data_IF_549580741897
#
_entry.id   IF_549580741897
#
_cell.length_a   1.000
_cell.length_b   1.000
_cell.length_c   1.000
_cell.angle_alpha   90.00
_cell.angle_beta   90.00
_cell.angle_gamma   90.00
#
_symmetry.space_group_name_H-M   'P 1'
#
loop_
_entity.id
_entity.type
_entity.pdbx_description
1 polymer ?
#
# COMPACT_ATOMS: atom_id res chain seq x y z
N UNK A 1 -7.31 8.09 11.34
CA UNK A 1 -8.23 6.82 11.10
C UNK A 1 -7.59 6.27 9.80
N UNK A 2 -8.15 7.03 8.44
CA UNK A 2 -7.76 6.64 7.42
C UNK A 2 -6.60 6.51 6.53
N UNK A 3 -5.88 6.84 7.17
CA UNK A 3 -4.71 6.96 6.97
C UNK A 3 -3.80 5.54 7.22
N UNK A 4 -4.47 4.72 8.33
CA UNK A 4 -3.24 3.49 8.56
C UNK A 4 -3.77 2.30 7.63
N UNK A 5 -5.70 2.66 6.97
CA UNK A 5 -5.94 1.34 6.09
C UNK A 5 -5.11 2.00 4.23
N UNK A 6 -4.71 3.21 4.27
CA UNK A 6 -4.25 3.02 3.22
C UNK A 6 -2.57 2.80 2.94
N UNK A 7 -1.93 2.67 3.90
CA UNK A 7 -0.54 2.19 4.47
C UNK A 7 -0.72 0.52 4.41
N UNK A 8 -1.82 -0.12 4.65
CA UNK A 8 -2.50 -1.75 4.00
C UNK A 8 -2.66 -1.66 2.74
N UNK A 9 -3.44 -1.07 1.88
CA UNK A 9 -3.71 -1.05 0.40
C UNK A 9 -2.73 -0.46 -0.22
N UNK A 10 -1.24 0.16 0.30
CA UNK A 10 -0.25 0.28 -0.45
C UNK A 10 1.08 -0.92 -0.39
N UNK A 11 1.31 -1.29 0.80
CA UNK A 11 1.40 -2.58 0.73
C UNK A 11 0.88 -3.72 -0.24
N UNK A 12 -0.54 -3.34 -0.24
CA UNK A 12 -1.22 -4.60 -1.16
C UNK A 12 -0.95 -4.15 -2.63
N UNK A 13 -0.71 -2.89 -2.69
CA UNK A 13 0.35 -2.65 -4.39
C UNK A 13 1.43 -3.50 -4.53
N UNK A 14 2.46 -2.82 -3.12
CA UNK A 14 3.46 -3.23 -3.80
C UNK A 14 3.79 -4.87 -4.01
N UNK A 15 2.72 -5.38 -3.06
CA UNK A 15 2.88 -7.06 -3.38
C UNK A 15 2.21 -7.95 -4.43
N UNK A 16 1.32 -6.79 -5.29
CA UNK A 16 0.77 -7.38 -6.53
C UNK A 16 1.65 -7.20 -7.76
N UNK A 17 3.32 -6.70 -7.42
CA UNK A 17 3.77 -6.16 -8.81
C UNK A 17 4.58 -7.67 -8.81
N UNK A 18 4.25 -8.33 -8.32
CA UNK A 18 5.12 -10.38 -9.03
C UNK A 18 3.94 -10.74 -9.52
N UNK A 19 4.30 -10.48 -10.90
CA UNK A 19 4.15 -10.88 -12.55
C UNK A 19 3.14 -11.05 -13.49
N UNK A 20 1.97 -10.83 -12.76
CA UNK A 20 0.34 -10.64 -13.15
C UNK A 20 -0.01 -9.98 -13.29
N UNK A 21 -0.22 -8.22 -12.40
CA UNK A 21 -0.65 -7.07 -13.00
C UNK A 21 -0.30 -6.21 -13.86
N UNK A 22 1.08 -6.21 -14.21
CA UNK A 22 0.81 -5.49 -15.57
C UNK A 22 0.17 -5.54 -16.60
N UNK A 23 -0.31 -6.27 -17.32
CA UNK A 23 -1.83 -6.18 -18.02
C UNK A 23 -2.59 -6.40 -17.56
N UNK A 24 -2.94 -5.87 -16.42
CA UNK A 24 -4.51 -5.52 -16.17
C UNK A 24 -4.33 -4.25 -16.03
N UNK A 25 -3.73 -3.65 -15.68
CA UNK A 25 -3.51 -2.19 -14.87
C UNK A 25 -3.64 -1.35 -16.22
N UNK A 26 -2.39 -1.68 -17.12
CA UNK A 26 -2.19 -0.98 -18.59
C UNK A 26 -3.47 -0.98 -19.60
N UNK A 27 -4.24 -2.12 -19.35
CA UNK A 27 -5.22 -1.98 -20.19
C UNK A 27 -6.86 -1.80 -19.50
N UNK A 28 -7.08 -1.94 -18.02
CA UNK A 28 -8.35 -2.03 -17.91
C UNK A 28 -8.02 -0.90 -16.75
N UNK A 29 -7.09 0.11 -16.12
CA UNK A 29 -6.95 0.86 -15.36
C UNK A 29 -7.75 2.22 -16.11
N UNK A 30 -7.52 2.63 -16.86
CA UNK A 30 -7.79 3.72 -18.29
C UNK A 30 -9.12 3.47 -18.00
N UNK A 31 -10.00 2.86 -18.68
CA UNK A 31 -11.73 2.08 -18.18
C UNK A 31 -12.08 2.47 -17.28
N UNK A 32 -11.56 2.10 -16.14
CA UNK A 32 -11.88 2.58 -14.49
C UNK A 32 -11.89 3.35 -14.21
N UNK A 33 -10.69 4.14 -14.73
CA UNK A 33 -10.61 5.74 -14.31
C UNK A 33 -11.35 6.63 -14.78
N UNK A 34 -12.14 5.99 -16.33
CA UNK A 34 -13.00 6.74 -16.96
C UNK A 34 -14.57 6.93 -16.86
N UNK A 35 -14.37 5.68 -16.49
CA UNK A 35 -15.91 5.51 -15.35
C UNK A 35 -16.03 6.22 -14.01
N UNK A 36 -15.47 6.15 -13.51
CA UNK A 36 -14.85 6.78 -12.00
C UNK A 36 -14.69 8.24 -11.89
N UNK A 37 -14.05 8.93 -13.00
CA UNK A 37 -13.95 10.21 -13.33
C UNK A 37 -14.55 10.81 -14.78
N UNK A 38 -15.71 9.83 -15.34
CA UNK A 38 -17.09 9.78 -16.39
C UNK A 38 -17.45 10.95 -16.55
N UNK A 39 -17.13 12.05 -15.96
CA UNK A 39 -17.23 13.58 -16.08
C UNK A 39 -16.42 13.87 -17.09
N UNK A 40 -17.12 14.17 -18.60
CA UNK A 40 -15.92 14.69 -19.48
C UNK A 40 -15.44 15.81 -19.23
N UNK A 41 -14.19 15.76 -19.06
CA UNK A 41 -13.00 17.18 -19.13
C UNK A 41 -12.89 17.27 -20.31
N UNK A 42 -13.72 18.04 -21.20
CA UNK A 42 -13.29 18.87 -21.92
C UNK A 42 -12.36 20.00 -21.75
N UNK A 43 -10.94 19.67 -22.14
CA UNK A 43 -9.75 20.83 -22.22
C UNK A 43 -10.50 22.03 -22.55
N UNK A 44 -11.41 22.62 -22.34
CA UNK A 44 -11.62 23.68 -22.63
C UNK A 44 -10.35 24.76 -22.17
N UNK A 45 -9.38 25.53 -23.18
CA UNK A 45 -8.00 26.60 -22.91
C UNK A 45 -8.77 27.14 -22.25
N UNK A 46 -8.17 27.27 -20.72
CA UNK A 46 -8.71 28.57 -19.98
C UNK A 46 -7.99 29.49 -20.03
N UNK A 47 -8.63 30.53 -21.50
CA UNK A 47 -8.30 31.67 -20.83
C UNK A 47 -8.66 32.49 -19.54
N UNK A 48 -8.31 32.85 -18.81
CA UNK A 48 -8.09 33.98 -17.72
C UNK A 48 -9.15 34.96 -17.58
N UNK A 49 -10.46 34.03 -17.40
CA UNK A 49 -11.79 34.79 -17.27
C UNK A 49 -12.02 35.83 -16.08
N UNK A 50 -12.42 36.73 -15.84
CA UNK A 50 -12.27 37.89 -14.69
C UNK A 50 -13.63 36.69 -13.96
N UNK A 51 -13.19 37.20 -12.20
CA UNK A 51 -13.65 36.62 -10.96
C UNK A 51 -15.35 36.97 -10.86
N UNK A 52 -16.22 37.29 -11.76
CA UNK A 52 -17.41 37.40 -11.68
C UNK A 52 -18.40 36.73 -12.09
N UNK A 53 -18.07 35.24 -13.46
CA UNK A 53 -18.86 34.56 -13.73
C UNK A 53 -18.39 33.02 -13.25
N UNK A 54 -18.13 32.85 -12.05
CA UNK A 54 -18.04 31.34 -11.78
C UNK A 54 -19.16 30.24 -10.99
N UNK A 55 -19.86 29.75 -12.24
CA UNK A 55 -20.96 28.81 -11.82
C UNK A 55 -21.18 27.94 -10.29
N UNK A 56 -22.60 28.06 -9.98
CA UNK A 56 -22.74 27.39 -8.68
C UNK A 56 -22.46 26.38 -8.12
N UNK A 57 -22.14 25.31 -9.50
CA UNK A 57 -21.06 24.04 -9.63
C UNK A 57 -19.86 23.78 -9.13
N UNK A 58 -19.12 24.74 -9.59
CA UNK A 58 -17.69 24.96 -9.38
C UNK A 58 -17.39 25.67 -7.95
N UNK A 59 -18.15 26.35 -7.44
CA UNK A 59 -18.16 27.09 -6.35
C UNK A 59 -18.50 26.78 -5.29
N UNK A 60 -19.59 25.27 -5.27
CA UNK A 60 -19.43 23.68 -4.55
C UNK A 60 -18.43 23.24 -4.43
N UNK A 61 -17.76 23.00 -5.83
CA UNK A 61 -16.67 21.73 -5.26
C UNK A 61 -15.12 22.57 -5.24
N UNK A 62 -15.23 24.19 -5.19
CA UNK A 62 -14.14 24.85 -4.40
C UNK A 62 -14.38 24.76 -2.84
N UNK A 63 -15.41 25.31 -2.63
CA UNK A 63 -16.35 25.28 -1.20
C UNK A 63 -15.85 24.00 -0.50
N UNK A 64 -16.12 22.80 -0.88
CA UNK A 64 -15.51 21.32 -0.97
C UNK A 64 -13.84 21.43 -0.40
N UNK A 65 -12.96 22.00 -1.17
CA UNK A 65 -11.46 22.38 -1.00
C UNK A 65 -11.51 23.25 0.41
N UNK A 66 -11.88 23.69 0.95
CA UNK A 66 -12.12 24.98 2.04
C UNK A 66 -12.40 24.51 3.07
N UNK A 67 -13.00 23.45 3.69
CA UNK A 67 -13.80 22.95 5.04
C UNK A 67 -13.54 21.68 4.72
N UNK A 68 -12.69 20.72 4.69
CA UNK A 68 -12.21 19.50 4.72
C UNK A 68 -12.52 18.91 6.19
N UNK A 69 -12.93 19.74 6.95
CA UNK A 69 -13.47 18.99 8.63
C UNK A 69 -14.88 19.05 8.44
N UNK A 70 -15.93 19.45 7.79
CA UNK A 70 -17.14 19.08 7.57
C UNK A 70 -17.21 17.10 7.37
N UNK A 71 -18.26 16.95 8.50
CA UNK A 71 -18.01 15.79 8.57
C UNK A 71 -18.99 15.06 7.90
N UNK A 72 -19.52 15.88 7.18
CA UNK A 72 -21.05 15.31 5.72
C UNK A 72 -19.75 15.13 4.70
N UNK A 73 -18.50 15.63 4.61
CA UNK A 73 -17.62 15.47 3.52
C UNK A 73 -16.62 13.74 4.04
N UNK A 74 -16.12 14.53 5.10
CA UNK A 74 -15.57 13.52 5.53
C UNK A 74 -16.36 11.85 5.44
N UNK A 75 -17.55 12.03 6.23
CA UNK A 75 -18.40 10.62 5.83
C UNK A 75 -18.44 9.79 4.21
N UNK A 76 -18.92 10.61 3.49
CA UNK A 76 -19.02 10.84 1.81
C UNK A 76 -17.73 10.41 1.43
N UNK A 77 -16.84 10.82 1.42
CA UNK A 77 -14.88 10.19 1.28
C UNK A 77 -14.80 8.96 1.78
N UNK A 78 -15.25 8.07 3.26
CA UNK A 78 -15.44 7.40 3.37
C UNK A 78 -15.92 6.28 3.31
N UNK A 79 -17.10 6.38 2.68
CA UNK A 79 -18.12 5.28 1.97
C UNK A 79 -17.42 4.89 0.12
N UNK A 80 -16.77 5.97 0.12
CA UNK A 80 -16.33 6.00 -1.65
C UNK A 80 -15.25 5.65 -1.50
N UNK A 81 -13.96 5.40 -0.22
CA UNK A 81 -13.07 4.50 0.16
C UNK A 81 -13.51 3.33 0.65
N UNK A 82 -13.97 2.83 0.66
CA UNK A 82 -14.39 1.46 1.28
C UNK A 82 -15.34 0.78 -0.44
N UNK A 83 -15.77 1.48 -0.68
CA UNK A 83 -16.01 0.67 -2.34
C UNK A 83 -14.83 0.36 -3.01
N UNK A 84 -14.13 1.18 -2.90
CA UNK A 84 -12.90 1.09 -3.90
C UNK A 84 -11.77 0.27 -2.93
N UNK A 85 -11.95 0.02 -1.94
CA UNK A 85 -11.00 -0.81 -1.34
C UNK A 85 -11.79 -2.37 -1.41
N UNK A 86 -13.14 -2.90 -1.72
CA UNK A 86 -14.06 -3.43 -2.11
C UNK A 86 -13.50 -3.87 -3.55
N UNK A 87 -13.56 -3.48 -4.29
CA UNK A 87 -13.38 -3.49 -5.60
C UNK A 87 -11.66 -3.86 -5.97
N UNK A 88 -10.98 -3.01 -5.66
CA UNK A 88 -9.53 -3.32 -5.63
C UNK A 88 -9.46 -4.55 -5.22
N UNK A 89 -9.72 -5.03 -3.34
CA UNK A 89 -9.98 -6.35 -3.01
C UNK A 89 -10.62 -7.79 -3.97
N UNK A 90 -11.53 -7.36 -4.31
CA UNK A 90 -12.43 -8.53 -5.47
C UNK A 90 -11.32 -8.54 -6.70
N UNK A 91 -10.62 -7.75 -7.33
CA UNK A 91 -9.87 -7.89 -8.39
C UNK A 91 -8.40 -8.69 -7.64
N UNK A 92 -8.00 -8.27 -6.60
CA UNK A 92 -6.91 -9.24 -6.04
C UNK A 92 -7.13 -10.45 -5.71
N UNK A 93 -8.91 -10.74 -5.24
CA UNK A 93 -8.99 -12.01 -5.13
C UNK A 93 -8.98 -13.10 -6.41
N UNK A 94 -9.83 -12.31 -7.15
CA UNK A 94 -9.60 -13.04 -8.71
C UNK A 94 -8.26 -13.12 -9.62
N UNK A 95 -7.66 -12.31 -9.29
CA UNK A 95 -5.77 -12.97 -9.57
C UNK A 95 -5.50 -13.90 -8.66
N UNK A 96 -5.52 -13.81 -7.27
CA UNK A 96 -5.07 -14.75 -6.68
C UNK A 96 -6.20 -16.02 -7.15
N UNK A 97 -7.08 -16.33 -7.28
CA UNK A 97 -7.54 -17.54 -7.68
C UNK A 97 -7.12 -18.00 -9.05
N UNK A 98 -7.20 -17.37 -9.90
CA UNK A 98 -6.68 -17.84 -11.05
C UNK A 98 -4.94 -17.99 -11.30
N UNK A 99 -4.09 -17.61 -10.85
CA UNK A 99 -3.00 -17.90 -9.98
C UNK A 99 -2.46 -18.96 -9.00
N UNK A 100 -3.49 -19.34 -8.48
CA UNK A 100 -3.61 -20.79 -7.78
C UNK A 100 -3.00 -21.96 -7.72
N UNK A 101 -3.46 -22.19 -9.25
CA UNK A 101 -2.66 -23.02 -10.43
C UNK A 101 -1.05 -23.34 -10.36
N UNK A 102 -0.79 -22.26 -10.77
CA UNK A 102 0.83 -22.26 -10.99
C UNK A 102 1.45 -22.25 -9.61
N UNK A 103 0.79 -21.17 -8.38
CA UNK A 103 1.47 -21.67 -7.22
C UNK A 103 1.46 -23.39 -6.30
N UNK A 104 0.55 -23.38 -6.81
CA UNK A 104 0.23 -25.41 -6.38
C UNK A 104 1.44 -25.81 -7.08
N UNK A 105 1.20 -25.88 -8.50
CA UNK A 105 2.65 -26.56 -9.10
C UNK A 105 4.17 -26.30 -8.97
N UNK A 106 3.71 -24.66 -8.44
CA UNK A 106 5.55 -24.50 -8.02
C UNK A 106 5.59 -25.02 -6.80
N UNK A 107 5.04 -25.11 -5.54
CA UNK A 107 4.71 -26.41 -4.34
C UNK A 107 5.08 -27.70 -4.29
N UNK A 108 4.34 -28.15 -5.70
CA UNK A 108 4.16 -29.47 -6.00
C UNK A 108 5.38 -30.02 -7.06
N UNK A 109 5.86 -29.36 -7.93
CA UNK A 109 7.43 -29.55 -8.23
C UNK A 109 8.86 -29.21 -7.55
N UNK A 110 8.21 -28.13 -6.59
CA UNK A 110 9.79 -27.68 -5.76
C UNK A 110 10.19 -28.86 -4.44
N UNK A 111 8.80 -30.18 -4.78
CA UNK A 111 9.33 -31.25 -3.44
C UNK A 111 10.30 -31.67 -3.65
N UNK A 112 10.94 -31.63 -5.01
CA UNK A 112 12.51 -32.43 -5.43
C UNK A 112 13.40 -31.52 -5.02
N UNK A 113 13.53 -30.19 -5.15
CA UNK A 113 14.59 -29.23 -4.55
C UNK A 113 14.29 -28.05 -3.78
N UNK A 114 14.11 -28.15 -2.31
CA UNK A 114 13.47 -26.83 -1.73
C UNK A 114 14.46 -25.72 -1.48
N UNK A 115 13.60 -25.02 -1.82
CA UNK A 115 13.97 -22.73 -1.93
C UNK A 115 13.66 -22.03 -0.84
N UNK A 116 14.47 -21.54 -0.19
CA UNK A 116 13.82 -20.95 1.13
C UNK A 116 12.58 -19.42 0.48
N UNK A 117 13.35 -19.03 -0.84
CA UNK A 117 12.70 -18.16 -1.03
C UNK A 117 11.64 -18.50 -1.98
N UNK A 118 11.14 -19.92 -2.70
CA UNK A 118 9.68 -20.09 -3.11
C UNK A 118 8.69 -20.26 -1.44
N UNK A 119 9.04 -20.48 -0.67
CA UNK A 119 8.36 -20.82 0.71
C UNK A 119 7.96 -19.14 1.14
N UNK A 120 8.84 -17.74 1.67
CA UNK A 120 8.51 -17.01 1.79
C UNK A 120 8.05 -16.16 0.82
N UNK A 121 7.68 -16.65 0.25
CA UNK A 121 6.72 -15.94 -1.44
C UNK A 121 5.04 -16.16 -1.22
N UNK A 122 5.20 -17.89 -0.81
CA UNK A 122 3.55 -18.27 -0.59
C UNK A 122 3.29 -17.77 0.78
N UNK A 123 3.88 -17.70 1.85
CA UNK A 123 3.40 -17.17 2.98
C UNK A 123 3.39 -15.63 3.26
N UNK A 124 4.10 -14.80 2.36
CA UNK A 124 3.36 -13.84 1.83
C UNK A 124 2.24 -13.55 1.14
N UNK A 125 1.93 -14.07 0.02
CA UNK A 125 0.96 -14.71 -0.78
C UNK A 125 -0.62 -14.92 0.09
N UNK A 126 -0.30 -15.70 1.16
CA UNK A 126 -0.94 -16.20 2.06
C UNK A 126 -1.67 -15.08 3.28
N UNK A 127 -0.52 -14.19 3.81
CA UNK A 127 -0.71 -13.57 4.56
C UNK A 127 -1.73 -12.26 3.76
N UNK A 128 -1.37 -11.54 2.21
CA UNK A 128 -2.01 -10.68 2.08
C UNK A 128 -3.74 -11.41 2.14
N UNK A 129 -4.02 -12.61 1.62
CA UNK A 129 -5.20 -13.14 1.22
C UNK A 129 -5.84 -13.27 2.65
N UNK A 130 -5.23 -13.30 3.82
CA UNK A 130 -6.18 -13.12 5.03
C UNK A 130 -6.17 -11.84 5.41
N UNK A 131 -5.46 -10.78 5.16
CA UNK A 131 -6.02 -9.30 4.99
C UNK A 131 -7.34 -8.90 4.30
N UNK A 132 -6.96 -9.35 3.21
CA UNK A 132 -8.10 -8.90 2.25
C UNK A 132 -9.55 -9.32 2.56
N UNK A 133 -9.29 -10.59 3.42
CA UNK A 133 -10.53 -11.23 3.67
C UNK A 133 -10.89 -11.35 4.79
N UNK A 134 -10.10 -10.35 6.21
CA UNK A 134 -10.63 -9.94 7.23
C UNK A 134 -10.78 -8.07 6.78
N UNK A 135 -10.56 -7.72 5.96
CA UNK A 135 -10.77 -6.28 5.61
C UNK A 135 -12.93 -6.62 4.75
N UNK A 136 -12.33 -7.54 4.15
CA UNK A 136 -14.24 -7.46 3.79
C UNK A 136 -14.46 -7.58 4.72
N UNK A 137 -14.80 -8.57 5.72
CA UNK A 137 -15.41 -8.78 6.60
C UNK A 137 -15.60 -6.99 7.51
N UNK A 138 -14.55 -6.76 7.53
CA UNK A 138 -14.56 -5.09 8.58
C UNK A 138 -15.98 -4.05 7.83
N UNK A 139 -15.58 -4.58 6.53
CA UNK A 139 -16.57 -3.30 5.51
C UNK A 139 -18.13 -3.95 5.89
N UNK A 140 -18.29 -5.37 5.83
CA UNK A 140 -19.97 -6.04 5.08
C UNK A 140 -20.05 -6.26 6.88
N UNK A 141 -19.49 -6.13 8.07
CA UNK A 141 -20.15 -6.49 9.11
C UNK A 141 -21.02 -5.26 9.91
N UNK A 142 -22.65 -5.65 10.10
CA UNK A 142 -23.34 -4.45 10.96
C UNK A 142 -23.83 -5.27 12.19
N UNK A 143 -23.10 -6.19 12.69
CA UNK A 143 -23.45 -6.74 13.73
C UNK A 143 -22.33 -6.29 15.03
N UNK A 144 -22.40 -6.47 16.07
CA UNK A 144 -21.09 -6.20 16.99
C UNK A 144 -20.69 -7.18 16.84
N UNK A 145 -19.17 -6.94 16.48
CA UNK A 145 -17.75 -7.54 16.72
C UNK A 145 -16.89 -7.11 17.36
N UNK A 146 -15.92 -8.09 18.35
CA UNK A 146 -14.66 -7.32 18.80
C UNK A 146 -13.48 -6.48 17.74
N UNK A 147 -13.91 -5.49 17.77
CA UNK A 147 -13.22 -4.51 16.80
C UNK A 147 -11.74 -4.59 17.00
N UNK A 148 -11.44 -4.68 18.09
CA UNK A 148 -9.98 -4.73 18.67
C UNK A 148 -9.14 -6.06 17.87
N UNK A 149 -9.57 -7.11 17.97
CA UNK A 149 -9.41 -8.24 17.87
C UNK A 149 -8.98 -8.51 16.10
N UNK A 150 -9.84 -8.16 15.43
CA UNK A 150 -10.38 -8.12 14.01
C UNK A 150 -9.52 -7.00 13.25
N UNK A 151 -9.37 -6.22 13.78
CA UNK A 151 -8.10 -4.42 13.82
C UNK A 151 -6.75 -5.12 13.94
N UNK A 152 -6.17 -6.20 15.09
CA UNK A 152 -5.47 -6.66 14.99
C UNK A 152 -4.94 -7.62 13.97
N UNK A 153 -5.93 -8.32 13.95
CA UNK A 153 -5.87 -9.62 12.30
C UNK A 153 -4.83 -8.45 11.20
N UNK A 154 -5.96 -7.60 11.36
CA UNK A 154 -5.87 -7.33 9.80
C UNK A 154 -4.59 -6.47 9.76
N UNK A 155 -4.15 -5.89 10.88
CA UNK A 155 -3.18 -5.13 10.42
C UNK A 155 -1.73 -6.07 10.58
N UNK A 156 -1.63 -6.86 11.30
CA UNK A 156 -0.49 -7.77 11.52
C UNK A 156 -0.14 -8.52 10.46
N UNK A 157 -1.57 -9.04 9.93
CA UNK A 157 -1.20 -10.02 8.77
C UNK A 157 -1.03 -8.81 7.71
N UNK A 158 -1.10 -7.74 7.58
CA UNK A 158 -0.38 -7.16 6.80
C UNK A 158 0.44 -6.50 6.79
N UNK A 159 0.73 -6.29 7.98
CA UNK A 159 2.57 -6.30 8.15
C UNK A 159 3.62 -7.20 7.77
N UNK A 160 2.86 -8.43 8.24
CA UNK A 160 3.90 -9.53 7.84
C UNK A 160 3.72 -9.74 6.48
N UNK A 161 2.74 -9.39 5.72
CA UNK A 161 2.78 -9.23 4.15
C UNK A 161 3.85 -8.35 4.25
N UNK A 162 3.96 -7.32 4.36
CA UNK A 162 5.19 -6.27 3.74
C UNK A 162 6.22 -6.73 4.43
N UNK A 163 6.72 -6.59 5.17
CA UNK A 163 7.95 -7.54 5.81
C UNK A 163 8.04 -8.51 5.24
N UNK A 164 7.56 -9.79 4.37
CA UNK A 164 8.15 -10.87 3.92
C UNK A 164 8.22 -10.26 2.34
N UNK A 165 7.34 -9.94 2.09
CA UNK A 165 7.70 -8.97 0.99
C UNK A 165 9.03 -7.95 0.05
N UNK A 166 9.57 -7.37 1.29
CA UNK A 166 10.69 -6.53 1.18
C UNK A 166 11.95 -7.55 1.58
N UNK A 167 11.43 -8.97 2.40
CA UNK A 167 12.51 -10.08 2.41
C UNK A 167 12.83 -10.28 1.03
N UNK A 168 11.97 -10.95 0.11
CA UNK A 168 11.93 -11.55 -0.93
C UNK A 168 13.07 -10.73 -1.74
N UNK A 169 12.58 -9.48 -1.66
CA UNK A 169 12.99 -8.48 -2.69
C UNK A 169 14.89 -7.98 -2.63
N UNK A 170 14.94 -8.18 -1.67
CA UNK A 170 16.67 -8.51 -0.46
C UNK A 170 16.73 -9.98 -0.92
N UNK A 171 16.36 -10.87 -0.82
CA UNK A 171 17.05 -11.98 -1.09
C UNK A 171 17.10 -12.84 -2.73
N UNK A 172 15.93 -11.93 -3.52
CA UNK A 172 16.45 -11.74 -4.90
C UNK A 172 17.83 -11.46 -5.23
N UNK A 173 18.03 -9.93 -5.10
CA UNK A 173 18.41 -9.09 -5.38
C UNK A 173 20.49 -9.63 -4.69
N UNK A 174 19.93 -10.75 -3.67
CA UNK A 174 21.62 -10.57 -2.83
C UNK A 174 21.68 -12.29 -4.04
N UNK A 175 20.28 -13.29 -4.65
CA UNK A 175 20.86 -14.13 -5.16
C UNK A 175 20.90 -14.00 -6.45
N UNK A 176 20.69 -12.97 -7.31
CA UNK A 176 20.28 -12.70 -8.56
C UNK A 176 21.52 -12.05 -9.17
N UNK A 177 22.00 -10.65 -8.52
CA UNK A 177 22.91 -9.58 -9.04
C UNK A 177 23.39 -9.45 -8.79
N UNK A 178 24.27 -9.37 -7.73
CA UNK A 178 25.40 -8.24 -7.87
C UNK A 178 27.05 -8.32 -7.14
N UNK A 179 26.80 -9.32 -5.79
CA UNK A 179 27.55 -9.02 -4.89
C UNK A 179 28.27 -10.08 -4.51
N UNK A 180 28.18 -11.08 -4.74
CA UNK A 180 29.49 -12.39 -4.27
C UNK A 180 29.61 -12.96 -2.46
N UNK A 181 28.33 -12.51 -1.85
CA UNK A 181 28.28 -12.29 -0.46
C UNK A 181 28.77 -11.65 0.24
N UNK A 182 28.95 -10.13 -0.61
CA UNK A 182 29.98 -8.65 -0.08
C UNK A 182 28.82 -8.87 1.35
N UNK A 183 29.09 -9.00 2.96
CA UNK A 183 28.35 -8.73 3.72
C UNK A 183 27.89 -7.68 4.24
N UNK A 184 28.25 -6.66 3.56
CA UNK A 184 27.99 -5.14 4.57
C UNK A 184 26.42 -4.60 3.93
N UNK A 185 26.16 -4.98 3.07
CA UNK A 185 24.87 -3.88 2.57
C UNK A 185 24.07 -5.27 2.78
N UNK A 186 24.22 -6.62 2.82
CA UNK A 186 23.27 -7.63 3.43
C UNK A 186 22.83 -7.28 4.66
N UNK A 187 23.93 -6.81 5.45
CA UNK A 187 23.75 -6.85 6.96
C UNK A 187 22.70 -5.27 6.86
N UNK A 188 23.16 -4.80 6.53
CA UNK A 188 22.76 -2.86 5.99
C UNK A 188 21.02 -3.60 5.73
N UNK A 189 20.81 -4.17 4.76
CA UNK A 189 19.49 -4.47 4.13
C UNK A 189 18.54 -4.70 5.34
N UNK A 190 19.30 -6.03 6.40
CA UNK A 190 18.28 -7.24 7.20
C UNK A 190 18.60 -5.97 8.58
N UNK A 191 19.34 -5.37 8.76
CA UNK A 191 19.25 -4.45 9.91
C UNK A 191 18.00 -3.66 9.91
N UNK A 192 18.07 -2.53 8.87
CA UNK A 192 16.95 -1.74 8.35
C UNK A 192 15.43 -2.30 8.06
N UNK A 193 15.11 -3.69 7.58
CA UNK A 193 14.40 -4.20 7.69
C UNK A 193 13.76 -4.82 9.04
N UNK A 194 14.37 -5.33 9.98
CA UNK A 194 14.37 -5.74 11.43
C UNK A 194 14.07 -4.32 11.99
N UNK A 195 14.54 -3.49 12.11
CA UNK A 195 14.44 -1.79 12.74
C UNK A 195 12.94 -1.67 11.93
N UNK A 196 12.30 -1.44 10.76
CA UNK A 196 10.93 -1.38 10.29
C UNK A 196 10.22 -2.00 11.06
N UNK A 197 10.09 -3.65 10.91
CA UNK A 197 9.48 -4.17 11.37
C UNK A 197 9.52 -4.38 13.14
N UNK A 198 10.12 -4.08 13.60
CA UNK A 198 10.14 -3.90 15.40
C UNK A 198 9.03 -3.10 15.59
N UNK A 199 9.39 -1.19 14.89
CA UNK A 199 8.34 -0.35 14.49
C UNK A 199 6.88 -0.58 14.67
N UNK A 200 6.71 -1.53 14.01
CA UNK A 200 5.22 -1.73 13.19
C UNK A 200 5.27 -2.28 14.09
N UNK A 201 5.57 -3.20 15.03
CA UNK A 201 5.15 -4.41 15.77
C UNK A 201 5.11 -3.35 17.45
N UNK A 202 5.72 -2.72 17.50
CA UNK A 202 5.73 -1.57 18.57
C UNK A 202 4.36 -0.82 18.32
N UNK A 203 3.96 -0.08 17.35
CA UNK A 203 2.81 0.35 16.77
C UNK A 203 1.50 -0.10 17.44
N UNK A 204 1.60 -1.57 16.84
CA UNK A 204 0.58 -2.57 17.04
C UNK A 204 0.31 -3.29 18.57
N UNK A 205 1.02 -3.20 19.40
CA UNK A 205 0.91 -3.29 20.78
C UNK A 205 0.75 -2.35 21.44
N UNK A 206 1.12 -1.13 21.25
CA UNK A 206 0.62 0.01 22.11
C UNK A 206 -0.32 0.80 21.29
N UNK A 207 -0.97 0.37 20.14
CA UNK A 207 -2.61 1.29 19.64
C UNK A 207 -3.25 0.48 21.09
N UNK A 208 -3.87 2.00 21.00
CA UNK A 208 -5.30 2.03 22.45
C UNK A 208 -6.31 1.33 22.28
N UNK A 209 -7.12 0.15 20.62
CA UNK A 209 -7.95 -0.30 20.46
C UNK A 209 -8.88 0.46 19.73
N UNK A 210 -9.88 -0.57 19.23
CA UNK A 210 -10.92 -0.14 18.15
C UNK A 210 -12.13 -0.25 19.03
N UNK A 211 -12.70 0.57 19.31
CA UNK A 211 -14.69 0.68 19.94
C UNK A 211 -15.48 0.57 18.55
N UNK A 212 -16.73 0.00 18.90
CA UNK A 212 -17.49 -0.34 17.75
C UNK A 212 -18.33 1.01 18.11
N UNK A 213 -18.66 1.42 17.29
CA UNK A 213 -19.42 2.72 17.04
C UNK A 213 -21.05 2.00 16.68
N UNK A 214 -22.20 2.17 16.87
CA UNK A 214 -23.29 1.92 17.21
C UNK A 214 -24.20 2.72 16.00
N UNK A 215 -23.53 4.15 16.16
CA UNK A 215 -24.15 5.01 15.24
C UNK A 215 -23.91 5.05 13.25
N UNK A 216 -22.06 4.66 13.42
CA UNK A 216 -21.92 4.77 11.68
C UNK A 216 -21.75 2.50 11.89
N UNK A 217 -22.45 2.51 12.89
CA UNK A 217 -22.44 0.80 11.82
C UNK A 217 -21.05 -0.04 11.95
N UNK A 218 -19.76 0.93 12.44
CA UNK A 218 -18.66 0.27 11.93
C UNK A 218 -17.21 0.35 13.23
N UNK A 219 -16.23 -0.39 12.68
CA UNK A 219 -15.05 0.01 13.67
C UNK A 219 -14.59 1.11 14.22
N UNK A 220 -14.58 1.61 15.15
CA UNK A 220 -13.38 3.06 15.15
C UNK A 220 -12.84 2.91 16.15
N UNK A 221 -11.13 3.28 15.26
CA UNK A 221 -9.72 2.77 15.83
C UNK A 221 -9.24 4.38 17.25
N UNK A 222 -9.53 3.96 18.49
CA UNK A 222 -9.31 5.26 19.14
C UNK A 222 -7.88 5.70 18.66
N UNK A 223 -7.40 7.13 19.37
CA UNK A 223 -6.74 7.84 19.35
C UNK A 223 -5.32 7.11 19.15
N UNK A 224 -4.61 7.56 17.72
CA UNK A 224 -3.50 6.80 17.04
C UNK A 224 -2.44 7.79 16.69
N UNK A 225 -1.91 7.99 18.37
CA UNK A 225 -1.10 9.33 18.13
C UNK A 225 -0.02 7.99 18.33
N UNK A 226 0.38 7.35 18.83
CA UNK A 226 2.47 7.17 18.92
C UNK A 226 2.51 5.97 17.09
N UNK A 227 1.74 5.62 16.64
CA UNK A 227 1.61 4.80 15.19
C UNK A 227 1.93 6.22 14.15
N UNK A 228 1.96 7.45 14.06
CA UNK A 228 2.48 8.32 13.24
C UNK A 228 4.02 8.24 13.69
N UNK A 229 4.77 8.53 14.65
CA UNK A 229 5.93 7.44 14.55
C UNK A 229 6.57 6.15 13.42
N UNK A 230 5.95 5.24 13.60
CA UNK A 230 5.63 4.23 13.05
C UNK A 230 5.64 4.21 11.47
N UNK A 231 4.20 5.17 11.21
CA UNK A 231 4.66 5.68 9.83
C UNK A 231 5.91 6.56 9.21
N UNK A 232 6.35 7.76 10.10
CA UNK A 232 7.35 8.09 9.62
C UNK A 232 8.89 7.47 9.47
N UNK A 233 9.10 6.29 10.07
CA UNK A 233 10.11 5.48 10.37
C UNK A 233 9.99 4.68 9.07
N UNK A 234 8.67 4.28 8.86
CA UNK A 234 8.70 3.31 7.59
C UNK A 234 8.81 4.06 6.13
N UNK A 235 8.61 5.39 6.21
CA UNK A 235 8.48 5.92 4.91
C UNK A 235 9.98 5.71 5.23
N UNK A 236 10.79 6.48 5.92
CA UNK A 236 12.44 6.65 5.65
C UNK A 236 13.08 5.39 5.42
N UNK A 237 12.84 4.05 5.66
CA UNK A 237 13.57 3.28 5.53
C UNK A 237 13.19 2.50 4.48
N UNK A 238 11.48 3.01 4.21
CA UNK A 238 11.50 2.58 2.53
C UNK A 238 11.88 3.28 1.58
N UNK A 239 12.43 4.91 1.60
CA UNK A 239 13.02 5.73 0.82
C UNK A 239 15.03 5.67 0.78
N UNK A 240 15.01 4.89 2.05
CA UNK A 240 16.78 4.14 2.26
C UNK A 240 16.51 3.21 1.46
N UNK A 241 16.13 2.07 1.44
CA UNK A 241 15.42 1.33 0.65
C UNK A 241 15.65 1.61 -1.06
N UNK A 242 15.39 2.51 -1.32
CA UNK A 242 15.08 3.08 -2.55
C UNK A 242 16.26 3.27 -3.12
N UNK A 243 17.27 4.40 -2.39
CA UNK A 243 18.12 4.89 -2.28
C UNK A 243 19.17 3.57 -2.62
N UNK A 244 19.60 2.95 -1.63
CA UNK A 244 20.39 1.68 -1.87
C UNK A 244 20.08 0.39 -3.43
N UNK A 245 18.66 0.32 -3.64
CA UNK A 245 18.45 -0.34 -4.80
C UNK A 245 19.24 0.48 -5.82
N UNK A 246 18.71 1.88 -6.01
CA UNK A 246 19.23 2.92 -7.08
C UNK A 246 20.93 3.28 -7.05
N UNK A 247 21.29 2.74 -5.59
CA UNK A 247 23.04 2.75 -5.83
C UNK A 247 23.17 1.38 -6.53
N UNK A 248 22.90 0.16 -5.96
CA UNK A 248 23.12 -1.52 -6.51
C UNK A 248 23.14 -1.25 -8.49
N UNK A 249 22.15 -0.17 -8.46
CA UNK A 249 21.61 -0.26 -9.95
C UNK A 249 23.05 0.58 -10.36
N UNK A 250 23.49 1.65 -10.23
CA UNK A 250 24.29 2.70 -10.68
C UNK A 250 25.45 2.00 -10.78
N UNK A 251 26.04 1.25 -9.75
CA UNK A 251 27.43 0.35 -9.51
C UNK A 251 27.55 -0.59 -10.54
N UNK A 252 26.75 -1.43 -10.48
CA UNK A 252 26.54 -2.49 -11.97
C UNK A 252 25.92 -2.50 -13.15
N UNK A 253 25.91 -1.05 -13.92
CA UNK A 253 25.61 -0.30 -14.62
C UNK A 253 26.41 -1.32 -15.95
N UNK A 254 26.00 -3.06 -16.10
CA UNK A 254 26.48 -3.68 -17.43
C UNK A 254 25.49 -3.48 -18.19
N UNK A 255 25.83 -3.68 -19.55
CA UNK A 255 24.89 -3.44 -20.99
C UNK A 255 24.18 -4.96 -20.98
N UNK A 256 23.73 -5.67 -20.31
CA UNK A 256 22.48 -6.47 -20.32
C UNK A 256 21.75 -6.53 -20.72
N UNK A 257 20.64 -7.69 -21.48
CA UNK A 257 18.88 -6.88 -21.33
C UNK A 257 18.74 -7.01 -20.11
N UNK A 258 19.25 -8.09 -18.70
CA UNK A 258 18.53 -8.06 -17.37
C UNK A 258 18.72 -6.64 -17.17
N UNK A 259 19.49 -5.60 -17.14
CA UNK A 259 18.92 -4.20 -16.81
C UNK A 259 17.61 -3.74 -17.21
N UNK A 260 17.30 -3.85 -17.95
CA UNK A 260 15.70 -3.72 -18.78
C UNK A 260 15.01 -4.27 -18.16
N UNK A 261 15.20 -5.25 -17.74
CA UNK A 261 14.03 -6.12 -17.02
C UNK A 261 13.87 -5.30 -15.74
N UNK A 262 14.98 -5.48 -15.02
CA UNK A 262 14.76 -4.86 -13.71
C UNK A 262 14.45 -3.33 -13.62
N UNK A 263 14.81 -2.66 -14.14
CA UNK A 263 14.43 -1.21 -14.18
C UNK A 263 13.01 -0.73 -14.46
N UNK A 264 12.99 -1.28 -15.95
CA UNK A 264 11.14 -1.11 -16.42
C UNK A 264 9.91 -1.71 -14.89
N UNK A 265 10.21 -3.24 -14.79
CA UNK A 265 9.37 -4.03 -13.61
C UNK A 265 9.45 -3.74 -12.10
N UNK A 266 10.34 -3.42 -11.45
CA UNK A 266 10.50 -3.01 -10.20
C UNK A 266 11.10 -1.67 -10.04
N UNK A 267 11.63 -0.59 -10.39
CA UNK A 267 11.82 0.56 -10.15
C UNK A 267 10.96 1.47 -10.24
N UNK A 268 9.85 1.70 -11.34
CA UNK A 268 8.58 2.41 -11.47
C UNK A 268 7.42 2.18 -10.36
N UNK A 269 7.46 0.86 -10.14
CA UNK A 269 6.72 0.47 -8.95
C UNK A 269 6.84 1.02 -7.68
N UNK A 270 8.36 1.03 -7.31
CA UNK A 270 8.70 1.10 -5.85
C UNK A 270 8.84 2.70 -5.94
N UNK A 271 8.94 3.33 -7.21
CA UNK A 271 8.57 4.96 -6.87
C UNK A 271 7.58 4.85 -7.09
N UNK A 272 6.60 4.92 -7.55
CA UNK A 272 5.05 4.85 -7.33
C UNK A 272 4.39 5.02 -6.05
N UNK A 273 5.34 3.68 -5.68
CA UNK A 273 4.75 3.25 -3.62
C UNK A 273 5.54 4.55 -2.67
N UNK A 274 6.50 4.78 -2.95
CA UNK A 274 7.12 5.94 -2.47
C UNK A 274 6.18 7.86 -2.86
N UNK A 275 5.81 7.93 -4.19
CA UNK A 275 5.46 8.62 -4.11
C UNK A 275 3.55 8.85 -3.21
N UNK A 276 2.94 7.70 -3.50
CA UNK A 276 1.67 7.61 -2.80
C UNK A 276 1.89 7.73 -1.30
N UNK A 277 3.22 7.51 -0.83
CA UNK A 277 3.29 7.54 0.59
C UNK A 277 3.35 9.63 0.96
N UNK A 278 3.90 10.08 -0.01
CA UNK A 278 3.86 11.78 0.17
C UNK A 278 2.74 12.44 0.89
N UNK A 279 1.21 12.54 0.14
CA UNK A 279 0.35 12.45 0.68
C UNK A 279 -0.32 12.59 2.05
N UNK A 280 0.32 10.58 2.57
CA UNK A 280 0.26 10.83 3.73
C UNK A 280 0.86 11.03 5.43
N UNK A 281 2.17 11.61 4.65
CA UNK A 281 2.96 12.09 5.19
C UNK A 281 3.01 13.61 5.21
N UNK A 282 2.53 14.41 4.58
CA UNK A 282 1.90 15.92 4.11
C UNK A 282 0.96 16.14 5.10
N UNK A 283 0.04 15.19 5.17
CA UNK A 283 -0.70 15.32 6.13
C UNK A 283 -1.33 15.07 7.77
N UNK A 284 -0.12 14.25 7.92
CA UNK A 284 0.42 14.25 9.26
C UNK A 284 0.81 15.01 10.05
N UNK A 285 2.16 15.57 8.81
CA UNK A 285 3.00 16.93 9.05
C UNK A 285 2.05 17.97 9.31
N UNK A 286 1.25 18.66 8.52
CA UNK A 286 0.14 19.81 8.34
C UNK A 286 -0.96 19.51 9.92
N UNK A 287 -0.99 18.16 10.47
CA UNK A 287 -1.99 18.13 11.78
C UNK A 287 -0.86 18.59 13.00
N UNK A 288 0.40 18.74 12.74
CA UNK A 288 1.49 18.70 13.76
C UNK A 288 1.51 20.28 13.94
N UNK A 289 1.65 20.95 13.27
CA UNK A 289 1.69 22.66 13.31
C UNK A 289 0.24 23.67 13.69
N UNK A 290 -0.17 22.95 15.06
CA UNK A 290 -1.36 24.34 15.30
C UNK A 290 -0.65 25.31 15.20
N UNK A 291 -1.12 26.29 14.32
CA UNK A 291 -0.44 28.18 14.56
C UNK A 291 -0.66 28.27 15.75
N UNK A 292 0.56 29.12 15.85
CA UNK A 292 0.84 29.92 17.24
C UNK A 292 0.37 31.34 16.45
#
# INVERSE_FOLDING_TARGET
MKFEEDSVVLGFLQCLTFKGFDTFFLNIWPYILRDLYGGSMRTRSSKFLPSSTVPSEVRSILRMSTNWQDPSVVIRNYVSFGTLAQVTGGIFLWEWVTTLYFDWRLLSVGRANWRWPTLIYVISRLSLLVTVICKFITFNVKNEVNCNALARIVIAFGYFAMVLSSLLIALRMNVIAIWNWKLPITFFVIITALVNTVFLFYGLIYDRGSIWNPIAGACVMLKTDRNRLSIFVAFGTDVLMLIVMLIGIWVHRGTGSLWKLVQHRGLIWFAVAVLSYIPNVVCMLSTSFPEA
#
